data_IF_997671896026
#
_entry.id   IF_997671896026
#
_cell.length_a   1.000
_cell.length_b   1.000
_cell.length_c   1.000
_cell.angle_alpha   90.00
_cell.angle_beta   90.00
_cell.angle_gamma   90.00
#
_symmetry.space_group_name_H-M   'P 1'
#
loop_
_entity.id
_entity.type
_entity.pdbx_description
1 polymer ?
#
# COMPACT_ATOMS: atom_id res chain seq x y z
N UNK A 1 -5.27 -3.45 -2.21
CA UNK A 1 -6.03 -4.85 -2.10
C UNK A 1 -4.57 -5.70 -2.62
N UNK A 2 -4.60 -6.63 -2.23
CA UNK A 2 -3.60 -7.74 -2.87
C UNK A 2 -4.49 -9.42 -2.86
N UNK A 3 -4.07 -10.38 -3.24
CA UNK A 3 -3.70 -11.49 -3.07
C UNK A 3 -3.16 -11.88 -1.57
N UNK A 4 -3.52 -13.11 -1.03
CA UNK A 4 -2.58 -13.72 -0.18
C UNK A 4 -1.32 -13.88 -0.51
N UNK A 5 -0.21 -14.27 0.12
CA UNK A 5 0.83 -14.25 -0.30
C UNK A 5 1.83 -14.93 0.90
N UNK A 6 3.16 -14.85 0.93
CA UNK A 6 4.34 -14.83 1.70
C UNK A 6 4.89 -13.14 2.62
N UNK A 7 3.83 -12.33 2.60
CA UNK A 7 4.06 -10.90 3.16
C UNK A 7 2.75 -10.91 4.09
N UNK A 8 1.48 -11.79 3.68
CA UNK A 8 0.66 -12.26 4.30
C UNK A 8 0.69 -12.00 6.33
N UNK A 9 1.48 -12.83 6.64
CA UNK A 9 1.86 -13.29 7.75
C UNK A 9 2.94 -12.16 8.07
N UNK A 10 3.59 -11.38 7.34
CA UNK A 10 4.28 -10.07 8.42
C UNK A 10 3.16 -9.30 8.28
N UNK A 11 2.19 -9.10 7.58
CA UNK A 11 1.41 -7.69 7.73
C UNK A 11 0.78 -8.07 8.49
N UNK A 12 0.32 -9.16 9.29
CA UNK A 12 -0.25 -9.58 10.43
C UNK A 12 0.13 -9.62 11.49
N UNK A 13 1.97 -9.81 11.44
CA UNK A 13 2.64 -9.45 12.73
C UNK A 13 2.87 -8.00 13.04
N UNK A 14 2.75 -7.25 11.63
CA UNK A 14 3.03 -5.77 11.94
C UNK A 14 1.71 -5.00 12.22
N UNK A 15 1.16 -5.81 12.62
CA UNK A 15 -0.69 -5.07 12.88
C UNK A 15 -0.88 -5.11 14.14
N UNK A 16 -0.49 -6.67 14.82
CA UNK A 16 -0.48 -7.22 15.80
C UNK A 16 0.72 -6.74 17.04
N UNK A 17 1.75 -6.14 16.44
CA UNK A 17 3.30 -5.53 17.23
C UNK A 17 2.76 -4.22 17.45
N UNK A 18 1.69 -3.49 16.38
CA UNK A 18 1.65 -2.20 15.97
C UNK A 18 3.20 -1.58 15.61
N UNK A 19 3.92 -2.40 14.71
CA UNK A 19 5.23 -2.04 14.07
C UNK A 19 5.28 -0.76 12.92
N UNK A 20 5.98 0.14 13.19
CA UNK A 20 6.39 1.37 12.32
C UNK A 20 6.80 0.97 11.34
N UNK A 21 6.51 1.47 10.01
CA UNK A 21 6.43 1.26 8.55
C UNK A 21 6.66 2.20 7.61
N UNK A 22 7.53 1.73 7.04
CA UNK A 22 7.80 2.91 5.74
C UNK A 22 6.92 2.12 4.17
N UNK A 23 5.70 2.61 4.07
CA UNK A 23 5.54 2.02 2.72
C UNK A 23 4.86 2.91 1.23
N UNK A 24 5.71 1.95 0.45
CA UNK A 24 5.86 2.88 -0.85
C UNK A 24 4.42 1.89 -1.85
N UNK A 25 3.26 2.68 -2.65
CA UNK A 25 3.13 2.21 -3.18
C UNK A 25 2.78 3.31 -4.79
N UNK A 26 3.72 2.28 -5.66
CA UNK A 26 4.15 2.44 -7.05
C UNK A 26 3.16 2.09 -7.88
N UNK A 27 2.62 3.80 -8.59
CA UNK A 27 1.61 3.27 -9.93
C UNK A 27 2.03 3.75 -11.57
N UNK A 28 1.88 2.31 -11.71
CA UNK A 28 2.26 2.54 -13.33
C UNK A 28 0.90 2.81 -14.56
N UNK A 29 1.38 3.09 -15.65
CA UNK A 29 0.54 3.24 -16.70
C UNK A 29 1.67 3.17 -18.13
N UNK A 30 0.53 2.42 -19.17
CA UNK A 30 0.84 2.30 -20.59
C UNK A 30 1.73 3.54 -20.88
N UNK A 31 2.84 3.83 -21.67
CA UNK A 31 3.49 4.54 -22.30
C UNK A 31 2.76 4.97 -23.78
N UNK A 32 2.84 5.72 -24.56
CA UNK A 32 2.97 5.57 -25.79
C UNK A 32 3.16 4.13 -26.96
N UNK A 33 4.65 3.20 -26.32
CA UNK A 33 4.75 2.39 -26.64
C UNK A 33 4.04 1.02 -25.95
N UNK A 34 3.35 1.32 -25.25
CA UNK A 34 1.96 0.32 -24.71
C UNK A 34 3.03 -0.34 -23.24
N UNK A 35 4.25 0.34 -22.74
CA UNK A 35 5.44 -0.24 -22.11
C UNK A 35 4.98 0.36 -20.68
N UNK A 36 4.61 -0.89 -19.32
CA UNK A 36 4.07 0.16 -18.21
C UNK A 36 5.38 0.76 -17.42
N UNK A 37 5.25 2.15 -17.71
CA UNK A 37 5.68 3.11 -17.12
C UNK A 37 5.55 3.33 -15.62
N UNK A 38 6.75 3.89 -14.50
CA UNK A 38 5.96 4.13 -13.04
C UNK A 38 5.99 5.87 -13.48
N UNK A 39 4.21 5.89 -13.01
CA UNK A 39 4.11 7.64 -12.87
C UNK A 39 3.86 8.16 -11.87
N UNK A 40 3.76 7.59 -10.63
CA UNK A 40 3.66 8.31 -9.21
C UNK A 40 3.54 7.40 -8.26
N UNK A 41 4.88 7.83 -7.36
CA UNK A 41 5.02 7.11 -5.95
C UNK A 41 4.17 7.80 -5.35
N UNK A 42 3.42 7.32 -4.24
CA UNK A 42 2.64 7.47 -2.98
C UNK A 42 3.74 6.47 -2.02
N UNK A 43 4.47 7.21 -0.85
CA UNK A 43 5.06 7.00 0.17
C UNK A 43 4.45 7.43 1.93
N UNK A 44 4.44 6.87 2.58
CA UNK A 44 3.92 6.75 3.95
C UNK A 44 5.13 6.48 4.81
N UNK A 45 5.36 7.51 6.07
CA UNK A 45 6.10 7.64 6.81
C UNK A 45 5.61 7.40 8.06
N UNK A 46 6.32 6.48 8.69
CA UNK A 46 5.83 6.07 10.43
C UNK A 46 4.54 5.69 10.26
N UNK A 47 4.24 4.77 9.49
CA UNK A 47 2.82 4.17 9.02
C UNK A 47 2.85 3.05 10.06
N UNK A 48 1.18 2.37 10.67
CA UNK A 48 1.19 1.66 11.27
C UNK A 48 0.01 0.93 10.95
N UNK A 49 -0.11 -0.22 10.51
CA UNK A 49 -1.67 -0.98 10.10
C UNK A 49 -2.76 -0.90 11.00
N UNK A 50 -3.74 0.09 10.82
CA UNK A 50 -5.10 0.11 11.66
C UNK A 50 -5.73 -1.22 11.91
N UNK A 51 -6.25 -1.68 10.33
CA UNK A 51 -6.72 -2.39 9.79
C UNK A 51 -6.42 -4.02 8.88
N UNK A 52 -7.22 -4.99 9.06
CA UNK A 52 -6.45 -6.10 8.18
C UNK A 52 -7.79 -7.14 8.04
N UNK A 53 -8.25 -6.90 6.97
CA UNK A 53 -9.49 -7.40 6.15
C UNK A 53 -9.33 -8.87 5.14
N UNK A 54 -9.83 -9.94 5.51
CA UNK A 54 -10.09 -11.35 4.65
C UNK A 54 -11.04 -11.10 4.01
N UNK A 55 -11.46 -10.71 2.85
CA UNK A 55 -12.60 -11.13 2.12
C UNK A 55 -12.47 -11.63 0.93
N UNK A 56 -13.74 -12.53 0.74
CA UNK A 56 -13.75 -13.54 -0.24
C UNK A 56 -14.36 -14.87 0.26
N UNK A 57 -14.32 -16.23 -0.82
CA UNK A 57 -14.72 -17.27 -0.01
C UNK A 57 -13.88 -18.38 -0.95
N UNK A 58 -12.98 -19.02 -0.24
CA UNK A 58 -11.65 -19.89 -0.45
C UNK A 58 -12.29 -20.81 -1.03
N UNK A 59 -13.23 -21.40 -0.78
CA UNK A 59 -14.00 -22.78 -1.53
C UNK A 59 -14.83 -21.87 -3.06
N UNK A 60 -14.84 -20.89 -3.44
CA UNK A 60 -15.77 -19.94 -3.97
C UNK A 60 -15.49 -20.02 -5.32
N UNK A 61 -16.04 -19.55 -6.56
CA UNK A 61 -15.36 -18.22 -7.31
C UNK A 61 -14.80 -17.25 -7.00
N UNK A 62 -14.96 -16.41 -5.83
CA UNK A 62 -14.60 -14.70 -5.55
C UNK A 62 -13.77 -15.22 -4.83
N UNK A 63 -11.91 -14.87 -5.56
CA UNK A 63 -10.86 -14.43 -4.77
C UNK A 63 -10.91 -14.07 -3.58
N UNK A 64 -9.82 -15.21 -2.56
CA UNK A 64 -9.69 -14.44 -1.53
C UNK A 64 -8.85 -12.97 -1.37
N UNK A 65 -9.05 -11.65 -1.08
CA UNK A 65 -8.53 -10.57 -1.29
C UNK A 65 -7.92 -10.15 -0.24
N UNK A 66 -7.17 -9.86 -0.03
CA UNK A 66 -6.52 -8.77 1.19
C UNK A 66 -6.66 -7.06 1.50
N UNK A 67 -7.09 -6.93 2.43
CA UNK A 67 -7.15 -5.47 1.97
C UNK A 67 -6.77 -4.97 3.99
N UNK A 68 -5.35 -3.84 3.43
CA UNK A 68 -4.94 -3.45 4.14
C UNK A 68 -4.58 -2.27 4.52
N UNK A 69 -4.95 -1.39 6.01
CA UNK A 69 -5.18 -0.36 6.23
C UNK A 69 -4.51 0.08 6.89
N UNK A 70 -4.30 1.46 6.51
CA UNK A 70 -2.84 2.12 7.32
C UNK A 70 -3.20 3.18 8.17
N UNK A 71 -2.97 3.54 9.46
CA UNK A 71 -2.76 5.52 9.92
C UNK A 71 -1.38 5.60 9.24
N UNK A 72 -0.88 6.98 9.47
CA UNK A 72 0.48 7.51 8.79
C UNK A 72 0.72 9.29 9.48
N UNK A 73 1.95 9.22 9.47
CA UNK A 73 2.42 10.56 9.86
C UNK A 73 2.49 11.43 8.96
N UNK A 74 3.30 10.83 7.58
CA UNK A 74 3.45 11.79 6.40
C UNK A 74 3.02 11.17 5.68
N UNK A 75 2.30 11.58 4.62
CA UNK A 75 2.43 11.11 3.17
C UNK A 75 2.71 11.73 1.93
N UNK A 76 3.52 11.25 1.43
CA UNK A 76 4.30 12.21 0.20
C UNK A 76 3.91 11.66 -1.17
N UNK A 77 3.45 12.61 -2.27
CA UNK A 77 3.25 12.14 -3.46
C UNK A 77 3.96 12.46 -4.47
N UNK A 78 4.96 11.75 -4.84
CA UNK A 78 5.97 11.98 -6.26
C UNK A 78 5.61 11.70 -7.67
N UNK A 79 5.42 12.80 -8.52
CA UNK A 79 4.85 12.67 -9.90
C UNK A 79 6.29 12.11 -11.21
N UNK A 80 5.91 11.62 -12.39
CA UNK A 80 7.09 11.73 -13.11
C UNK A 80 8.17 12.88 -13.33
N UNK A 81 7.83 14.02 -13.12
CA UNK A 81 8.50 14.70 -13.31
C UNK A 81 9.47 15.13 -11.81
N UNK A 82 9.07 14.70 -10.81
CA UNK A 82 10.07 14.62 -9.49
C UNK A 82 9.46 15.41 -9.01
N UNK A 83 8.58 15.86 -9.08
CA UNK A 83 7.55 16.66 -7.89
C UNK A 83 7.18 16.50 -7.20
N UNK A 84 7.62 16.64 -5.83
CA UNK A 84 7.16 15.80 -4.36
C UNK A 84 6.20 16.81 -4.03
N UNK A 85 4.81 16.21 -3.60
CA UNK A 85 3.99 17.10 -2.44
C UNK A 85 3.68 16.15 -1.28
N UNK A 86 3.56 17.16 -0.28
CA UNK A 86 3.99 16.37 1.10
C UNK A 86 2.69 17.02 2.09
N UNK A 87 2.06 15.75 2.27
CA UNK A 87 1.23 16.12 3.66
C UNK A 87 1.56 15.78 4.55
N UNK A 88 1.81 16.60 5.88
CA UNK A 88 2.20 15.83 7.17
C UNK A 88 0.95 15.90 8.06
N UNK A 89 0.35 15.11 8.71
CA UNK A 89 -0.61 15.40 9.91
C UNK A 89 -0.16 14.95 11.17
N UNK A 90 0.06 16.38 11.87
CA UNK A 90 0.51 16.50 13.44
C UNK A 90 -0.47 16.01 14.47
N UNK A 91 -0.41 15.32 15.43
CA UNK A 91 -1.23 14.55 16.15
C UNK A 91 -2.15 16.10 16.82
#
# INVERSE_FOLDING_TARGET
>A
MKNPDKATVKLLNALLTSETLTVEIRLFRPDVTGVDVLFHTIQLQNAVISDFNLSGNPNGTVPLNEVVSFTYQTISFTDLNGNVSILSISP
#
